data_IF_120766528230
#
_entry.id   IF_120766528230
#
_cell.length_a   1.000
_cell.length_b   1.000
_cell.length_c   1.000
_cell.angle_alpha   90.00
_cell.angle_beta   90.00
_cell.angle_gamma   90.00
#
_symmetry.space_group_name_H-M   'P 1'
#
loop_
_entity.id
_entity.type
_entity.pdbx_description
1 polymer ?
#
# COMPACT_ATOMS: atom_id res chain seq x y z
N UNK A 1 -18.76 14.51 51.18
CA UNK A 1 -19.44 14.59 50.60
C UNK A 1 -18.85 14.55 48.83
N UNK A 2 -17.58 15.63 49.08
CA UNK A 2 -16.78 15.66 47.62
C UNK A 2 -16.38 14.79 47.24
N UNK A 3 -15.88 13.72 48.32
CA UNK A 3 -15.05 12.26 47.84
C UNK A 3 -15.61 11.25 46.34
N UNK A 4 -16.66 11.61 47.44
CA UNK A 4 -17.97 10.80 46.96
C UNK A 4 -18.46 10.76 45.66
N UNK A 5 -18.67 12.43 45.31
CA UNK A 5 -19.17 13.27 44.23
C UNK A 5 -17.80 12.93 43.11
N UNK A 6 -16.30 12.72 43.41
CA UNK A 6 -15.48 13.13 42.64
C UNK A 6 -15.00 11.43 41.88
N UNK A 7 -15.47 10.66 42.71
CA UNK A 7 -15.54 9.13 42.46
C UNK A 7 -16.73 8.59 41.15
N UNK A 8 -17.63 9.06 41.95
CA UNK A 8 -19.24 9.04 40.55
C UNK A 8 -19.07 9.28 39.79
N UNK A 9 -18.66 10.84 39.45
CA UNK A 9 -18.77 11.28 38.49
C UNK A 9 -17.34 12.58 38.56
N UNK A 10 -16.30 12.18 37.96
CA UNK A 10 -15.26 12.72 38.15
C UNK A 10 -15.46 13.94 37.33
N UNK A 11 -15.97 13.96 36.18
CA UNK A 11 -16.50 15.50 34.93
C UNK A 11 -17.40 16.19 35.97
N UNK A 12 -17.34 17.04 36.67
CA UNK A 12 -18.10 18.38 37.69
C UNK A 12 -17.72 19.35 37.70
N UNK A 13 -18.61 20.62 38.01
CA UNK A 13 -18.26 21.68 38.48
C UNK A 13 -19.45 21.98 39.86
N UNK A 14 -18.70 22.73 41.06
CA UNK A 14 -19.80 22.90 41.69
C UNK A 14 -19.63 24.62 42.15
N UNK A 15 -20.69 25.05 41.80
CA UNK A 15 -21.21 26.56 41.50
C UNK A 15 -21.60 27.10 42.46
N UNK A 16 -21.71 28.63 43.00
CA UNK A 16 -22.30 29.27 43.84
C UNK A 16 -23.59 29.65 43.34
N UNK A 17 -24.49 30.15 43.89
CA UNK A 17 -25.93 31.15 43.55
C UNK A 17 -25.41 32.35 42.60
N UNK A 18 -23.83 32.86 42.76
CA UNK A 18 -23.65 33.68 41.51
C UNK A 18 -23.06 33.07 40.40
N UNK A 19 -22.79 31.42 40.22
CA UNK A 19 -22.39 31.02 39.32
C UNK A 19 -20.87 31.03 39.28
N UNK A 20 -20.31 31.27 40.62
CA UNK A 20 -18.66 31.72 40.66
C UNK A 20 -18.43 29.61 40.86
N UNK A 21 -17.32 29.05 40.48
CA UNK A 21 -16.57 27.72 40.69
C UNK A 21 -16.04 27.64 41.81
N UNK A 22 -16.37 26.81 42.81
CA UNK A 22 -16.21 26.46 43.66
C UNK A 22 -15.57 25.34 44.39
N UNK A 23 -16.05 24.07 43.49
CA UNK A 23 -15.37 22.66 43.13
C UNK A 23 -15.23 22.80 41.60
N UNK A 24 -13.84 22.22 41.45
CA UNK A 24 -13.67 21.07 39.78
C UNK A 24 -13.18 20.01 40.34
N UNK A 25 -14.40 19.34 39.49
CA UNK A 25 -13.86 17.59 39.81
C UNK A 25 -12.57 16.95 39.20
N UNK A 26 -11.45 16.05 39.71
CA UNK A 26 -10.60 15.55 39.03
C UNK A 26 -10.33 16.04 37.16
N UNK A 27 -11.01 15.40 37.20
CA UNK A 27 -11.08 15.35 35.16
C UNK A 27 -11.29 16.66 34.27
N UNK A 28 -12.19 17.54 35.00
CA UNK A 28 -12.20 18.61 34.89
C UNK A 28 -11.12 19.92 35.15
N UNK A 29 -10.66 19.41 36.28
CA UNK A 29 -9.11 19.73 36.47
C UNK A 29 -8.06 19.71 35.00
N UNK A 30 -7.89 18.32 34.84
CA UNK A 30 -7.21 17.88 33.53
C UNK A 30 -7.36 18.61 32.34
N UNK A 31 -8.58 18.62 31.95
CA UNK A 31 -9.37 19.08 30.80
C UNK A 31 -9.20 20.62 30.95
N UNK A 32 -8.86 21.35 32.20
CA UNK A 32 -8.29 23.12 32.12
C UNK A 32 -7.41 23.35 32.56
N UNK A 33 -6.50 21.90 32.33
CA UNK A 33 -4.99 22.30 32.46
C UNK A 33 -4.23 23.67 33.07
N UNK A 34 -4.74 23.46 34.67
CA UNK A 34 -3.91 24.12 35.46
C UNK A 34 -5.08 25.77 35.39
N UNK A 35 -5.75 26.55 34.46
CA UNK A 35 -5.95 27.63 34.67
C UNK A 35 -6.64 27.74 36.16
N UNK A 36 -6.60 28.57 36.81
CA UNK A 36 -6.90 29.44 38.32
C UNK A 36 -7.97 29.12 38.15
N UNK A 37 -8.92 28.35 38.63
CA UNK A 37 -10.56 28.05 38.06
C UNK A 37 -11.51 28.40 39.29
N UNK A 38 -10.35 28.52 40.71
CA UNK A 38 -11.23 29.00 41.58
C UNK A 38 -11.58 30.03 41.64
N UNK A 39 -12.88 30.58 41.88
CA UNK A 39 -13.48 32.26 42.03
C UNK A 39 -13.45 33.25 40.78
N UNK A 40 -13.64 32.28 39.32
CA UNK A 40 -13.97 32.44 37.76
C UNK A 40 -15.42 32.11 38.04
N UNK A 41 -16.07 33.00 37.37
CA UNK A 41 -17.51 32.63 36.88
C UNK A 41 -17.57 31.48 36.02
N UNK A 42 -18.36 30.46 35.88
CA UNK A 42 -18.43 29.70 34.72
C UNK A 42 -18.40 29.99 33.24
N UNK A 43 -19.57 31.29 33.03
CA UNK A 43 -19.36 31.43 31.66
C UNK A 43 -17.87 32.20 31.25
N UNK A 44 -17.15 32.53 31.82
CA UNK A 44 -15.90 33.04 31.25
C UNK A 44 -14.96 31.71 30.97
N UNK A 45 -15.15 30.80 31.09
CA UNK A 45 -14.42 29.07 30.59
C UNK A 45 -15.52 28.98 29.68
N UNK A 46 -16.80 28.91 29.47
CA UNK A 46 -17.15 28.32 29.03
C UNK A 46 -17.94 28.81 28.11
N UNK A 47 -18.57 28.48 27.00
CA UNK A 47 -19.69 29.19 26.01
C UNK A 47 -21.05 28.36 26.36
N UNK A 48 -22.03 28.71 26.76
CA UNK A 48 -22.99 28.06 27.46
C UNK A 48 -23.92 28.16 26.34
N UNK A 49 -24.95 27.08 25.92
CA UNK A 49 -25.92 27.29 25.26
C UNK A 49 -27.04 26.65 25.73
N UNK A 50 -28.13 26.81 26.17
CA UNK A 50 -29.42 26.31 26.50
C UNK A 50 -29.65 25.46 25.32
N UNK A 51 -30.46 24.54 25.41
CA UNK A 51 -31.50 23.67 24.13
C UNK A 51 -32.55 24.46 23.89
N UNK A 52 -33.23 25.02 24.85
CA UNK A 52 -34.69 25.85 24.73
C UNK A 52 -34.37 26.91 25.18
N UNK A 53 -34.56 28.16 24.65
CA UNK A 53 -34.52 29.46 25.22
C UNK A 53 -33.17 30.43 25.04
N UNK A 54 -33.14 31.55 25.44
CA UNK A 54 -32.38 32.60 25.62
C UNK A 54 -31.27 32.77 26.94
N UNK A 55 -30.42 32.97 27.25
CA UNK A 55 -29.70 32.49 28.07
C UNK A 55 -29.72 34.53 28.19
N UNK A 56 -30.39 35.40 28.40
CA UNK A 56 -30.10 36.66 28.04
C UNK A 56 -31.07 37.28 29.53
N UNK A 57 -29.60 37.31 30.39
CA UNK A 57 -30.03 37.73 31.93
C UNK A 57 -30.24 36.59 32.71
N UNK A 58 -29.85 35.19 32.33
CA UNK A 58 -29.96 34.38 34.12
C UNK A 58 -29.28 33.97 34.33
N UNK A 59 -29.32 33.91 35.19
CA UNK A 59 -28.20 33.18 36.84
C UNK A 59 -28.21 31.62 36.05
N UNK A 60 -27.02 30.97 35.67
CA UNK A 60 -26.74 29.75 36.13
C UNK A 60 -27.67 28.97 36.96
N UNK A 61 -27.68 29.45 38.21
CA UNK A 61 -28.63 28.84 38.91
C UNK A 61 -29.87 28.59 38.94
N UNK A 62 -30.44 29.21 37.84
CA UNK A 62 -32.29 29.60 37.19
C UNK A 62 -32.54 28.19 36.35
N UNK A 63 -31.40 27.45 36.17
CA UNK A 63 -30.98 26.86 34.90
C UNK A 63 -31.44 25.25 35.59
N UNK A 64 -32.09 25.12 36.70
CA UNK A 64 -32.15 23.84 37.41
C UNK A 64 -32.89 22.70 36.72
N UNK A 65 -32.37 21.68 36.83
CA UNK A 65 -32.98 20.47 35.89
C UNK A 65 -32.96 20.77 34.85
N UNK A 66 -32.52 22.07 33.90
CA UNK A 66 -32.53 22.33 32.88
C UNK A 66 -30.73 21.28 31.58
N UNK A 67 -31.12 20.94 30.83
CA UNK A 67 -30.15 20.31 29.62
C UNK A 67 -29.86 21.62 29.36
N UNK A 68 -28.64 21.42 29.32
CA UNK A 68 -27.64 22.70 28.00
C UNK A 68 -26.65 22.06 27.66
N UNK A 69 -25.80 22.81 26.16
CA UNK A 69 -24.48 22.12 25.50
C UNK A 69 -23.73 22.91 26.30
N UNK A 70 -22.20 23.32 26.18
CA UNK A 70 -21.05 23.74 27.39
C UNK A 70 -20.10 23.59 25.89
N UNK A 71 -18.98 24.32 25.93
CA UNK A 71 -17.88 23.65 24.60
C UNK A 71 -16.67 25.12 25.87
N UNK A 72 -15.59 24.64 25.74
CA UNK A 72 -14.27 25.42 26.79
C UNK A 72 -14.60 26.83 25.82
N UNK A 73 -14.95 27.83 25.72
CA UNK A 73 -14.04 29.29 24.83
C UNK A 73 -13.14 28.94 23.99
N UNK A 74 -11.49 28.31 24.43
CA UNK A 74 -10.46 27.76 23.58
C UNK A 74 -10.77 26.56 22.27
N UNK A 75 -12.09 25.46 23.00
CA UNK A 75 -12.26 24.89 22.16
C UNK A 75 -13.78 24.75 22.05
N UNK A 76 -14.01 25.70 20.63
CA UNK A 76 -15.67 25.95 20.83
C UNK A 76 -16.19 25.20 19.89
N UNK A 77 -15.47 24.08 19.33
CA UNK A 77 -16.05 22.52 18.58
C UNK A 77 -16.11 21.73 19.41
N UNK A 78 -15.76 21.26 20.55
CA UNK A 78 -15.97 20.36 21.28
C UNK A 78 -17.15 20.78 22.21
N UNK A 79 -17.78 19.95 22.28
CA UNK A 79 -19.86 20.08 22.33
C UNK A 79 -20.01 19.22 23.51
N UNK A 80 -19.92 19.37 24.90
CA UNK A 80 -20.56 18.84 25.99
C UNK A 80 -21.79 18.95 26.00
N UNK A 81 -22.25 18.16 26.97
CA UNK A 81 -23.80 18.60 27.64
C UNK A 81 -23.64 18.51 28.85
N UNK A 82 -24.06 19.64 29.61
CA UNK A 82 -24.42 19.67 30.72
C UNK A 82 -25.92 19.70 31.56
N UNK A 83 -26.11 20.19 32.44
CA UNK A 83 -27.41 19.78 33.84
C UNK A 83 -27.27 20.87 35.12
N UNK A 84 -27.70 21.26 35.31
CA UNK A 84 -27.64 21.99 36.54
C UNK A 84 -28.79 21.23 37.62
N UNK A 85 -27.80 21.29 38.62
CA UNK A 85 -28.77 20.18 40.15
C UNK A 85 -28.44 21.28 41.05
N UNK A 86 -29.84 22.02 41.70
CA UNK A 86 -29.59 22.83 43.42
C UNK A 86 -29.12 21.43 44.21
N UNK A 87 -28.28 21.97 45.13
CA UNK A 87 -28.32 21.37 46.81
C UNK A 87 -29.22 21.68 47.03
N UNK A 88 -29.97 20.82 47.98
CA UNK A 88 -31.19 21.31 48.85
C UNK A 88 -30.90 21.93 49.84
N UNK A 89 -29.86 21.52 50.95
CA UNK A 89 -29.20 22.60 52.16
C UNK A 89 -28.01 23.80 51.84
N UNK A 90 -27.74 24.14 50.26
CA UNK A 90 -26.68 25.19 50.40
C UNK A 90 -26.83 25.68 49.06
N UNK A 91 -26.54 27.15 48.99
CA UNK A 91 -26.60 28.13 47.81
C UNK A 91 -25.53 27.42 46.64
N UNK A 92 -25.93 26.33 46.63
CA UNK A 92 -25.08 25.77 45.56
C UNK A 92 -25.46 25.09 44.49
N UNK A 93 -24.84 24.52 43.38
CA UNK A 93 -24.95 23.76 42.69
C UNK A 93 -24.16 23.01 41.94
N UNK A 94 -24.70 21.84 41.73
CA UNK A 94 -23.53 20.97 40.41
C UNK A 94 -24.02 20.77 39.23
N UNK A 95 -22.90 21.24 38.30
CA UNK A 95 -22.70 20.79 37.02
C UNK A 95 -22.11 19.75 36.52
N UNK A 96 -23.07 18.78 36.53
CA UNK A 96 -22.20 17.02 35.80
C UNK A 96 -22.13 17.35 34.26
N UNK A 97 -21.21 16.93 33.54
CA UNK A 97 -20.82 17.05 32.42
C UNK A 97 -20.49 15.58 31.41
N UNK A 98 -21.35 15.59 30.58
CA UNK A 98 -20.99 14.53 30.00
C UNK A 98 -20.38 15.00 28.65
N UNK A 99 -19.48 14.23 27.93
CA UNK A 99 -18.88 14.31 26.59
C UNK A 99 -19.39 14.05 25.49
N UNK A 100 -20.97 13.20 25.58
CA UNK A 100 -21.66 12.55 24.72
C UNK A 100 -20.93 12.15 23.01
N UNK A 101 -21.25 12.69 22.15
CA UNK A 101 -20.69 12.42 20.76
C UNK A 101 -19.33 12.95 20.57
N UNK A 102 -19.19 13.82 21.32
CA UNK A 102 -17.74 14.40 21.34
C UNK A 102 -16.58 13.67 22.68
N UNK A 103 -16.68 12.22 22.73
CA UNK A 103 -15.69 11.82 23.77
C UNK A 103 -14.86 11.00 23.44
N UNK A 104 -14.91 10.96 21.80
CA UNK A 104 -13.39 10.40 21.38
C UNK A 104 -12.38 11.62 20.91
N UNK A 105 -12.71 12.84 20.76
CA UNK A 105 -12.19 13.72 20.02
C UNK A 105 -11.74 14.82 21.84
N UNK A 106 -12.69 14.97 22.84
CA UNK A 106 -12.51 15.49 23.81
C UNK A 106 -11.14 14.55 24.54
N UNK A 107 -11.01 12.80 24.57
CA UNK A 107 -10.07 12.02 25.13
C UNK A 107 -8.57 11.94 24.59
N UNK A 108 -8.71 12.23 23.43
CA UNK A 108 -7.61 12.38 22.53
C UNK A 108 -6.97 13.90 22.42
N UNK A 109 -8.09 14.82 22.47
CA UNK A 109 -7.48 16.29 23.13
C UNK A 109 -6.85 16.25 24.30
N UNK A 110 -7.08 15.74 25.03
CA UNK A 110 -6.80 15.74 26.74
C UNK A 110 -6.23 14.45 27.71
N UNK A 111 -5.80 13.75 26.37
CA UNK A 111 -5.43 12.43 26.84
C UNK A 111 -5.81 11.87 28.12
N UNK A 112 -7.01 11.58 27.87
CA UNK A 112 -7.94 11.14 29.04
C UNK A 112 -7.93 9.65 29.05
N UNK A 113 -7.87 9.25 29.81
CA UNK A 113 -8.11 7.40 29.81
C UNK A 113 -9.28 6.93 30.71
N UNK A 114 -9.56 5.83 31.21
CA UNK A 114 -10.67 4.76 31.16
C UNK A 114 -10.94 5.26 32.62
N UNK A 115 -9.67 5.54 33.75
CA UNK A 115 -9.23 6.03 35.21
C UNK A 115 -9.80 7.63 35.18
N UNK A 116 -10.05 8.49 33.94
CA UNK A 116 -10.51 9.69 34.56
C UNK A 116 -12.35 9.53 34.02
N UNK A 117 -13.01 8.50 34.13
CA UNK A 117 -14.38 8.41 34.47
C UNK A 117 -15.10 7.98 35.40
N UNK A 118 -15.84 7.72 35.95
CA UNK A 118 -17.00 7.07 36.36
C UNK A 118 -17.01 5.86 36.36
N UNK A 119 -17.06 4.84 37.87
CA UNK A 119 -17.56 3.33 37.53
C UNK A 119 -18.87 2.90 36.69
N UNK A 120 -19.58 3.96 36.75
CA UNK A 120 -20.76 3.79 36.30
C UNK A 120 -21.24 4.54 34.60
N UNK A 121 -20.25 5.23 34.32
CA UNK A 121 -20.01 5.63 32.62
C UNK A 121 -20.26 5.16 31.67
N UNK A 122 -21.14 4.81 31.09
CA UNK A 122 -21.11 4.30 29.43
C UNK A 122 -19.81 4.64 28.64
N UNK A 123 -19.41 5.76 29.16
CA UNK A 123 -18.98 6.81 28.64
C UNK A 123 -17.18 5.25 28.52
N UNK A 124 -16.76 5.10 29.40
CA UNK A 124 -15.45 3.92 29.23
C UNK A 124 -15.99 2.69 28.73
N UNK A 125 -17.00 2.17 28.69
CA UNK A 125 -17.50 0.71 28.01
C UNK A 125 -16.93 1.58 26.34
N UNK A 126 -17.34 2.27 25.89
CA UNK A 126 -17.59 2.87 24.57
C UNK A 126 -16.16 3.29 23.97
N UNK A 127 -15.47 4.38 25.13
CA UNK A 127 -13.57 4.33 24.77
C UNK A 127 -13.27 3.14 24.67
N UNK A 128 -13.53 1.73 25.69
CA UNK A 128 -12.88 0.85 25.33
C UNK A 128 -13.19 -0.17 23.83
N UNK A 129 -14.16 0.11 23.59
CA UNK A 129 -14.98 -0.41 22.43
C UNK A 129 -14.19 0.24 21.01
N UNK A 130 -14.11 1.51 21.07
CA UNK A 130 -13.37 2.13 19.79
C UNK A 130 -11.93 1.92 20.20
N UNK A 131 -11.58 1.99 21.30
CA UNK A 131 -9.65 1.40 20.72
C UNK A 131 -9.69 -0.10 20.80
N UNK A 132 -10.58 -1.01 21.15
CA UNK A 132 -10.53 -2.25 20.49
C UNK A 132 -10.66 -2.44 19.05
N UNK A 133 -11.78 -1.55 18.49
CA UNK A 133 -12.02 -1.53 16.95
C UNK A 133 -10.77 -1.06 15.96
N UNK A 134 -9.84 0.19 16.73
CA UNK A 134 -9.03 0.70 16.41
C UNK A 134 -7.86 -0.15 16.14
N UNK A 135 -7.66 -1.01 17.01
CA UNK A 135 -6.73 -2.25 17.11
C UNK A 135 -6.69 -3.05 16.13
N UNK A 136 -8.60 -3.76 16.31
CA UNK A 136 -8.72 -5.09 15.08
C UNK A 136 -8.27 -4.54 13.56
N UNK A 137 -8.97 -2.90 13.38
CA UNK A 137 -8.68 -2.08 12.27
C UNK A 137 -7.43 -2.10 11.56
N UNK A 138 -6.64 -2.13 12.60
CA UNK A 138 -4.70 -1.70 12.03
C UNK A 138 -4.42 -3.47 12.10
N UNK A 139 -4.71 -4.54 12.25
CA UNK A 139 -4.37 -5.84 12.43
C UNK A 139 -5.01 -5.68 11.15
N UNK A 140 -5.75 -5.67 10.76
CA UNK A 140 -6.65 -6.47 9.76
C UNK A 140 -6.28 -5.29 8.19
N UNK A 141 -5.77 -4.54 8.28
CA UNK A 141 -5.03 -3.78 7.52
C UNK A 141 -3.51 -4.45 6.98
N UNK A 142 -3.02 -4.50 8.17
CA UNK A 142 -1.54 -5.17 8.02
C UNK A 142 -1.59 -6.35 7.67
N UNK A 143 -2.24 -6.95 8.22
CA UNK A 143 -2.70 -8.54 7.43
C UNK A 143 -3.07 -8.94 5.64
N UNK A 144 -3.93 -7.62 5.61
CA UNK A 144 -4.04 -7.87 3.83
C UNK A 144 -3.21 -7.14 2.97
N UNK A 145 -2.77 -6.39 3.70
CA UNK A 145 -0.63 -5.67 2.85
C UNK A 145 0.21 -6.60 2.73
N UNK A 146 0.05 -7.43 3.98
CA UNK A 146 1.09 -8.76 3.94
C UNK A 146 0.40 -9.78 2.55
N UNK A 147 -0.62 -9.98 2.80
CA UNK A 147 -1.39 -11.02 1.62
C UNK A 147 -1.86 -10.69 0.40
N UNK A 148 -1.64 -9.19 0.24
CA UNK A 148 -1.25 -8.24 -1.06
C UNK A 148 0.05 -8.38 -2.10
N UNK A 149 1.04 -8.13 -0.62
CA UNK A 149 2.46 -8.23 -1.04
C UNK A 149 3.13 -9.69 -1.30
N UNK A 150 2.61 -10.60 -0.86
CA UNK A 150 2.43 -12.24 -0.74
C UNK A 150 2.22 -12.76 -2.03
N UNK A 151 1.04 -12.31 -2.40
CA UNK A 151 0.35 -12.53 -3.75
C UNK A 151 1.17 -11.79 -5.07
N UNK A 152 1.63 -10.77 -4.94
CA UNK A 152 2.07 -10.15 -6.02
C UNK A 152 3.67 -10.93 -6.09
N UNK A 153 4.22 -11.04 -4.97
CA UNK A 153 5.33 -12.24 -5.30
C UNK A 153 5.35 -13.18 -5.81
N UNK A 154 4.27 -13.80 -5.37
CA UNK A 154 4.24 -15.49 -5.78
C UNK A 154 3.77 -15.12 -7.41
N UNK A 155 3.08 -14.35 -8.10
CA UNK A 155 2.97 -14.23 -9.51
C UNK A 155 4.07 -13.75 -10.35
N UNK A 156 4.85 -12.79 -9.65
CA UNK A 156 6.10 -12.74 -10.30
C UNK A 156 7.07 -13.96 -10.36
N UNK A 157 7.13 -14.55 -9.08
CA UNK A 157 8.02 -15.89 -9.26
C UNK A 157 7.55 -16.71 -10.27
N UNK A 158 5.83 -16.98 -10.11
CA UNK A 158 5.11 -17.77 -11.79
C UNK A 158 5.47 -17.34 -12.46
N UNK A 159 6.24 -16.71 -13.30
CA UNK A 159 6.27 -16.05 -14.36
C UNK A 159 7.45 -15.35 -14.98
N UNK A 160 9.04 -15.57 -13.87
CA UNK A 160 10.06 -14.85 -14.00
C UNK A 160 11.12 -16.49 -13.92
N UNK A 161 12.05 -16.73 -14.82
CA UNK A 161 13.14 -17.32 -14.44
C UNK A 161 13.82 -17.16 -13.30
N UNK A 162 14.40 -17.83 -12.00
CA UNK A 162 14.64 -17.36 -11.20
C UNK A 162 16.51 -17.16 -11.55
N UNK A 163 17.12 -17.56 -12.52
CA UNK A 163 18.54 -17.48 -12.80
C UNK A 163 18.89 -15.80 -13.49
N UNK A 164 17.91 -15.31 -14.52
CA UNK A 164 17.91 -14.29 -15.29
C UNK A 164 17.16 -12.75 -15.06
N UNK A 165 15.96 -13.54 -14.30
CA UNK A 165 14.79 -12.88 -14.20
C UNK A 165 14.43 -12.03 -15.31
N UNK A 166 14.17 -13.17 -16.43
CA UNK A 166 13.27 -12.52 -17.73
C UNK A 166 12.02 -13.98 -17.51
N UNK A 167 11.29 -13.15 -18.16
CA UNK A 167 10.09 -14.41 -18.37
C UNK A 167 10.94 -15.52 -18.84
N UNK A 168 9.28 -16.64 -17.83
CA UNK A 168 9.68 -17.86 -17.82
C UNK A 168 8.81 -18.58 -19.19
N UNK A 169 8.57 -19.85 -19.76
CA UNK A 169 7.25 -20.16 -20.09
C UNK A 169 6.30 -20.21 -20.23
N UNK A 170 6.40 -19.57 -18.98
CA UNK A 170 4.54 -19.55 -18.63
C UNK A 170 4.26 -18.11 -19.06
N UNK A 171 5.21 -17.03 -18.71
CA UNK A 171 5.37 -15.88 -19.47
C UNK A 171 5.01 -15.60 -20.94
N UNK A 172 5.87 -16.52 -21.38
CA UNK A 172 5.10 -16.62 -22.98
C UNK A 172 4.39 -17.01 -23.70
N UNK A 173 3.29 -18.04 -22.88
CA UNK A 173 2.27 -18.28 -23.06
C UNK A 173 1.42 -17.16 -22.94
N UNK A 174 1.06 -16.84 -21.60
CA UNK A 174 0.75 -15.47 -21.37
C UNK A 174 0.54 -14.49 -21.97
N UNK A 175 1.99 -13.93 -22.65
CA UNK A 175 1.83 -13.16 -23.86
C UNK A 175 1.09 -13.16 -25.17
N UNK A 176 1.60 -14.34 -25.44
CA UNK A 176 1.12 -14.96 -26.47
C UNK A 176 -0.69 -15.17 -26.69
N UNK A 177 -1.38 -15.08 -25.52
CA UNK A 177 -2.67 -15.27 -25.26
C UNK A 177 -3.52 -13.75 -25.15
N UNK A 178 -2.37 -13.18 -24.59
CA UNK A 178 -3.02 -11.37 -24.35
C UNK A 178 -2.91 -10.76 -25.95
N UNK A 179 -1.98 -11.11 -26.57
CA UNK A 179 -1.46 -10.88 -28.42
C UNK A 179 -2.74 -10.74 -29.19
N UNK A 180 -3.06 -12.82 -28.93
CA UNK A 180 -4.20 -12.88 -29.71
C UNK A 180 -5.55 -12.15 -29.30
N UNK A 181 -5.72 -12.21 -28.05
CA UNK A 181 -6.79 -11.53 -27.14
C UNK A 181 -7.40 -10.25 -28.20
N UNK A 182 -5.89 -9.58 -28.23
CA UNK A 182 -6.18 -7.58 -28.15
C UNK A 182 -5.86 -7.78 -29.92
N UNK A 183 -5.87 -8.61 -31.10
CA UNK A 183 -5.55 -8.79 -31.75
C UNK A 183 -4.38 -7.47 -32.21
N UNK A 184 -3.04 -7.94 -31.32
CA UNK A 184 -1.97 -7.47 -31.98
C UNK A 184 -0.78 -7.83 -32.78
N UNK A 185 -0.14 -7.66 -33.68
CA UNK A 185 1.20 -7.68 -34.24
C UNK A 185 2.57 -7.95 -33.61
N UNK A 186 2.73 -8.88 -34.00
CA UNK A 186 4.01 -9.00 -33.40
C UNK A 186 5.21 -9.96 -33.97
N UNK A 187 6.36 -9.33 -33.87
CA UNK A 187 7.80 -10.47 -34.17
C UNK A 187 7.87 -11.65 -33.00
N UNK A 188 8.72 -12.26 -33.48
CA UNK A 188 8.81 -13.46 -32.53
C UNK A 188 10.57 -13.63 -33.11
N UNK A 189 11.38 -14.01 -32.00
CA UNK A 189 12.55 -14.61 -32.12
C UNK A 189 12.84 -15.73 -31.35
N UNK A 190 13.18 -16.38 -31.69
CA UNK A 190 13.95 -17.96 -31.18
C UNK A 190 15.23 -17.57 -31.02
N UNK A 191 16.16 -17.43 -29.84
CA UNK A 191 17.54 -17.54 -29.68
C UNK A 191 18.10 -18.64 -29.36
N UNK A 192 19.93 -18.88 -29.29
CA UNK A 192 20.35 -20.25 -28.87
C UNK A 192 21.81 -19.71 -28.82
N UNK A 193 22.68 -19.76 -27.73
CA UNK A 193 23.79 -19.91 -27.62
C UNK A 193 24.78 -20.55 -28.24
N UNK A 194 25.49 -20.49 -29.61
CA UNK A 194 26.14 -21.18 -29.94
C UNK A 194 27.59 -21.65 -28.99
N UNK A 195 27.52 -23.27 -28.77
CA UNK A 195 28.81 -24.05 -27.95
C UNK A 195 28.44 -23.58 -26.45
N UNK A 196 27.50 -23.12 -26.00
CA UNK A 196 27.27 -23.19 -24.96
C UNK A 196 27.64 -24.01 -23.69
N UNK A 197 27.31 -25.48 -24.55
CA UNK A 197 27.85 -26.92 -23.62
C UNK A 197 29.35 -26.50 -23.53
N UNK A 198 30.26 -26.32 -24.13
CA UNK A 198 31.25 -26.63 -24.24
C UNK A 198 31.84 -25.07 -23.34
N UNK A 199 31.60 -24.49 -22.87
CA UNK A 199 31.42 -23.22 -21.80
C UNK A 199 31.42 -23.97 -20.41
N UNK A 200 30.08 -24.49 -19.91
CA UNK A 200 29.90 -24.98 -19.01
C UNK A 200 31.36 -26.32 -18.91
N UNK A 201 31.63 -27.23 -19.59
CA UNK A 201 32.18 -28.34 -19.48
C UNK A 201 34.00 -27.46 -19.54
N UNK A 202 34.08 -26.61 -20.02
CA UNK A 202 35.20 -26.15 -19.89
C UNK A 202 35.27 -25.24 -18.66
N UNK A 203 34.67 -24.51 -18.39
CA UNK A 203 34.73 -23.35 -17.09
C UNK A 203 33.73 -23.61 -15.37
N UNK A 204 32.80 -24.66 -16.30
CA UNK A 204 31.76 -24.83 -15.12
C UNK A 204 30.66 -24.32 -15.20
N UNK A 205 29.59 -25.13 -14.44
CA UNK A 205 28.16 -24.61 -14.61
C UNK A 205 27.85 -23.06 -13.68
N UNK A 206 28.92 -22.45 -12.73
CA UNK A 206 28.64 -21.17 -12.06
C UNK A 206 29.49 -20.20 -12.96
N UNK A 207 30.13 -20.34 -13.85
CA UNK A 207 30.39 -19.36 -15.24
C UNK A 207 29.47 -19.43 -16.53
N UNK A 208 28.66 -20.53 -16.75
CA UNK A 208 27.69 -20.47 -17.71
C UNK A 208 26.50 -20.04 -16.83
N UNK A 209 25.97 -19.95 -15.97
CA UNK A 209 25.20 -19.17 -15.14
C UNK A 209 25.06 -18.27 -15.56
N UNK A 210 26.48 -17.44 -15.14
CA UNK A 210 26.58 -15.61 -15.20
C UNK A 210 26.55 -15.24 -16.79
N UNK A 211 26.85 -16.26 -18.01
CA UNK A 211 26.89 -16.11 -19.14
C UNK A 211 25.71 -15.77 -19.24
N UNK A 212 24.40 -16.69 -18.65
CA UNK A 212 23.13 -16.74 -19.33
C UNK A 212 22.42 -15.27 -18.55
N UNK A 213 23.01 -14.54 -17.19
CA UNK A 213 22.47 -13.54 -16.43
C UNK A 213 22.97 -12.29 -17.92
N UNK A 214 24.40 -12.43 -18.44
CA UNK A 214 24.85 -11.16 -18.95
C UNK A 214 24.23 -11.19 -20.39
N UNK A 215 23.93 -12.47 -20.90
CA UNK A 215 22.94 -12.32 -22.15
C UNK A 215 21.87 -11.89 -21.85
N UNK A 216 21.13 -12.28 -20.53
CA UNK A 216 19.56 -11.77 -20.61
C UNK A 216 19.97 -10.60 -19.87
N UNK A 217 20.65 -9.86 -19.48
CA UNK A 217 20.94 -8.14 -19.14
C UNK A 217 21.21 -7.22 -20.59
N UNK A 218 22.15 -8.25 -21.75
CA UNK A 218 22.08 -7.83 -23.54
C UNK A 218 20.65 -7.41 -23.51
N UNK A 219 19.98 -8.77 -23.72
CA UNK A 219 18.41 -8.53 -24.26
C UNK A 219 17.55 -7.52 -23.95
N UNK A 220 17.22 -7.63 -22.59
CA UNK A 220 16.90 -6.51 -21.68
C UNK A 220 17.38 -5.02 -22.54
N UNK A 221 18.65 -4.70 -22.79
CA UNK A 221 18.97 -3.41 -22.82
C UNK A 221 18.74 -3.60 -24.32
N UNK A 222 18.48 -4.12 -25.27
CA UNK A 222 18.20 -3.76 -26.60
C UNK A 222 16.93 -4.11 -27.28
N UNK A 223 15.85 -4.53 -25.92
CA UNK A 223 14.22 -4.57 -26.53
C UNK A 223 13.61 -3.20 -25.54
N UNK A 224 12.39 -2.94 -26.18
CA UNK A 224 11.52 -1.70 -25.42
C UNK A 224 11.16 -2.19 -24.29
N UNK A 225 10.47 -1.56 -23.21
CA UNK A 225 9.94 -1.80 -22.22
C UNK A 225 8.64 -2.43 -22.62
N UNK A 226 7.65 -2.68 -23.93
CA UNK A 226 6.50 -3.03 -23.62
C UNK A 226 7.01 -4.88 -24.34
N UNK A 227 8.28 -4.63 -24.95
CA UNK A 227 8.79 -6.29 -25.54
C UNK A 227 8.58 -7.04 -24.55
N UNK A 228 8.91 -8.37 -24.59
CA UNK A 228 9.28 -9.35 -23.91
C UNK A 228 10.00 -10.22 -24.16
N UNK A 229 10.89 -10.67 -23.01
CA UNK A 229 11.92 -11.62 -23.28
C UNK A 229 11.92 -12.31 -22.36
N UNK A 230 11.92 -13.90 -22.88
CA UNK A 230 11.90 -15.14 -21.92
C UNK A 230 13.13 -15.81 -22.04
N UNK A 231 13.13 -16.57 -21.03
CA UNK A 231 13.91 -18.30 -21.59
C UNK A 231 13.03 -18.88 -21.08
N UNK A 232 13.20 -19.79 -22.24
CA UNK A 232 12.66 -21.34 -22.26
C UNK A 232 13.26 -22.50 -21.10
N UNK A 233 14.56 -22.33 -21.36
CA UNK A 233 15.40 -23.50 -20.43
C UNK A 233 16.78 -23.16 -20.79
N UNK A 234 17.65 -23.90 -20.04
CA UNK A 234 19.50 -24.02 -20.77
C UNK A 234 19.51 -22.93 -21.21
N UNK A 235 20.07 -22.88 -22.51
CA UNK A 235 20.57 -22.16 -23.36
C UNK A 235 19.63 -21.31 -24.44
N UNK A 236 18.14 -21.35 -24.41
CA UNK A 236 17.07 -20.96 -25.29
C UNK A 236 16.30 -20.26 -24.76
N UNK A 237 15.93 -18.68 -25.65
CA UNK A 237 15.83 -17.22 -25.62
C UNK A 237 14.32 -17.49 -26.92
N UNK A 238 13.78 -17.21 -26.11
CA UNK A 238 12.60 -15.84 -26.96
C UNK A 238 12.52 -14.94 -26.95
N UNK A 239 12.24 -14.03 -28.02
CA UNK A 239 11.81 -12.30 -27.57
C UNK A 239 10.79 -11.93 -28.39
N UNK A 240 9.75 -11.26 -28.10
CA UNK A 240 8.42 -10.88 -28.33
C UNK A 240 8.53 -9.51 -28.71
N UNK A 241 8.82 -9.05 -29.93
CA UNK A 241 8.59 -7.74 -30.50
C UNK A 241 7.42 -6.88 -30.56
N UNK A 242 6.65 -6.59 -30.13
CA UNK A 242 5.52 -5.92 -30.28
C UNK A 242 4.91 -5.15 -30.91
N UNK A 243 3.94 -5.48 -31.68
CA UNK A 243 3.35 -4.29 -32.48
C UNK A 243 4.05 -3.67 -33.77
N UNK A 244 5.13 -4.39 -34.21
CA UNK A 244 6.17 -4.97 -35.59
C UNK A 244 5.20 -5.32 -36.22
N UNK A 245 5.12 -5.40 -37.68
CA UNK A 245 4.73 -5.85 -39.07
C UNK A 245 6.04 -5.90 -39.92
N UNK A 246 6.83 -5.35 -39.43
CA UNK A 246 8.10 -5.27 -40.42
C UNK A 246 8.98 -6.03 -40.73
N UNK A 247 9.15 -7.05 -41.24
CA UNK A 247 10.35 -7.55 -40.89
C UNK A 247 11.94 -6.83 -40.54
N UNK A 248 12.04 -6.11 -41.15
CA UNK A 248 13.70 -4.90 -40.77
C UNK A 248 13.67 -4.62 -39.54
N UNK A 249 12.99 -4.65 -38.70
CA UNK A 249 13.23 -4.42 -37.55
C UNK A 249 13.55 -5.60 -36.54
N UNK A 250 12.83 -6.64 -37.21
CA UNK A 250 13.71 -7.82 -36.57
C UNK A 250 15.29 -8.32 -36.84
N UNK A 251 15.39 -8.29 -37.90
CA UNK A 251 17.01 -8.20 -38.62
C UNK A 251 17.76 -7.32 -38.09
N UNK A 252 17.08 -5.66 -37.70
CA UNK A 252 17.88 -4.66 -37.28
C UNK A 252 18.29 -4.76 -35.56
N UNK A 253 17.69 -5.72 -34.88
CA UNK A 253 17.76 -6.19 -33.49
C UNK A 253 18.17 -7.12 -33.89
N UNK A 254 18.09 -8.52 -34.64
CA UNK A 254 19.27 -9.50 -34.78
C UNK A 254 20.61 -8.96 -34.88
N UNK A 255 20.94 -7.68 -35.79
CA UNK A 255 22.09 -7.65 -35.66
C UNK A 255 22.75 -6.42 -34.66
N UNK A 256 22.16 -6.16 -34.33
CA UNK A 256 22.29 -5.57 -32.79
C UNK A 256 23.00 -6.62 -32.03
N UNK A 257 22.09 -7.69 -31.70
CA UNK A 257 22.40 -8.39 -31.19
C UNK A 257 23.79 -9.33 -31.06
N UNK A 258 23.73 -9.72 -32.46
CA UNK A 258 25.36 -10.48 -32.64
C UNK A 258 26.31 -9.21 -32.79
N UNK A 259 26.31 -7.99 -32.88
CA UNK A 259 26.99 -7.20 -32.84
C UNK A 259 28.18 -6.71 -31.25
N UNK A 260 26.90 -7.07 -30.62
CA UNK A 260 27.04 -6.92 -28.99
C UNK A 260 27.78 -8.26 -28.24
N UNK A 261 27.61 -9.24 -28.89
CA UNK A 261 28.35 -10.55 -28.25
C UNK A 261 29.42 -10.90 -29.59
N UNK A 262 30.09 -9.82 -30.58
CA UNK A 262 31.15 -9.85 -31.16
C UNK A 262 32.33 -9.89 -30.43
N UNK A 263 32.64 -8.98 -29.72
CA UNK A 263 33.39 -8.73 -28.58
C UNK A 263 33.17 -10.26 -27.33
N UNK A 264 34.51 -10.80 -27.13
CA UNK A 264 34.37 -11.37 -25.71
C UNK A 264 33.53 -10.77 -24.77
N UNK A 265 33.07 -11.87 -23.76
CA UNK A 265 32.88 -11.38 -22.66
C UNK A 265 33.07 -11.47 -21.44
N UNK A 266 33.21 -10.40 -21.02
CA UNK A 266 34.38 -10.66 -19.47
C UNK A 266 33.57 -11.50 -18.17
N UNK A 267 33.86 -12.43 -17.99
CA UNK A 267 33.10 -12.86 -17.08
C UNK A 267 33.87 -13.43 -15.92
N UNK A 268 34.25 -12.74 -14.72
CA UNK A 268 35.35 -12.84 -13.73
C UNK A 268 36.26 -12.59 -14.52
N UNK A 269 37.05 -13.57 -14.35
CA UNK A 269 38.34 -13.39 -15.08
C UNK A 269 38.55 -14.01 -16.06
N UNK A 270 37.48 -14.69 -16.59
CA UNK A 270 37.68 -15.82 -18.13
C UNK A 270 36.98 -14.63 -19.52
N UNK A 271 37.21 -14.46 -20.30
CA UNK A 271 37.31 -13.90 -21.50
C UNK A 271 36.55 -14.86 -21.97
N UNK A 272 35.33 -15.00 -22.18
CA UNK A 272 34.06 -15.78 -23.15
C UNK A 272 33.94 -15.55 -24.66
N UNK A 273 33.76 -15.97 -25.20
CA UNK A 273 33.36 -15.78 -26.41
C UNK A 273 32.23 -16.81 -27.47
N UNK A 274 31.25 -16.08 -27.24
CA UNK A 274 30.14 -16.53 -27.94
C UNK A 274 29.39 -15.69 -29.08
N UNK A 275 28.78 -17.39 -29.43
CA UNK A 275 28.14 -17.07 -31.02
C UNK A 275 26.38 -17.22 -30.37
N UNK A 276 25.67 -16.54 -31.14
CA UNK A 276 24.34 -16.75 -31.06
C UNK A 276 23.80 -16.84 -32.27
N UNK A 277 23.27 -17.96 -32.48
CA UNK A 277 22.09 -18.51 -33.45
C UNK A 277 20.80 -18.16 -33.44
N UNK A 278 19.45 -17.25 -34.02
CA UNK A 278 18.32 -16.69 -34.25
C UNK A 278 17.45 -17.16 -35.71
N UNK A 279 16.19 -17.57 -35.47
CA UNK A 279 15.10 -17.86 -36.20
C UNK A 279 14.11 -16.72 -36.15
N UNK A 280 13.64 -16.34 -36.44
CA UNK A 280 12.49 -15.12 -36.59
C UNK A 280 11.53 -14.80 -37.37
N UNK A 281 10.54 -14.74 -37.21
CA UNK A 281 8.84 -14.78 -37.67
C UNK A 281 8.13 -13.40 -37.18
N UNK A 282 7.24 -12.39 -38.28
CA UNK A 282 6.23 -11.25 -37.99
C UNK A 282 4.89 -12.67 -38.17
N UNK A 283 4.30 -12.29 -37.02
CA UNK A 283 2.75 -12.82 -36.68
C UNK A 283 1.95 -10.90 -37.01
N UNK A 284 0.83 -11.48 -38.40
CA UNK A 284 0.23 -10.20 -38.23
C UNK A 284 -1.29 -10.80 -37.52
N UNK A 285 -1.39 -9.23 -37.09
CA UNK A 285 -2.85 -9.42 -36.19
C UNK A 285 -3.60 -10.00 -36.99
N UNK A 286 -4.51 -10.13 -37.88
CA UNK A 286 -5.44 -10.79 -38.70
C UNK A 286 -4.81 -12.34 -38.53
N UNK A 287 -4.09 -12.71 -38.87
CA UNK A 287 -3.61 -14.26 -38.87
C UNK A 287 -4.10 -15.05 -38.27
N UNK A 288 -4.49 -16.12 -38.43
CA UNK A 288 -5.12 -17.47 -37.55
C UNK A 288 -4.13 -18.32 -37.32
N UNK A 289 -3.60 -18.00 -36.06
CA UNK A 289 -2.06 -18.88 -35.60
C UNK A 289 -2.49 -19.36 -34.48
N UNK A 290 -1.72 -20.55 -34.39
CA UNK A 290 -1.69 -21.16 -32.89
C UNK A 290 -0.19 -21.11 -32.69
N UNK A 291 -0.10 -21.18 -31.18
CA UNK A 291 1.27 -21.24 -30.50
C UNK A 291 2.49 -22.15 -31.26
N UNK A 292 1.73 -23.65 -30.90
CA UNK A 292 2.80 -24.51 -31.97
C UNK A 292 2.94 -24.40 -33.31
N UNK A 293 2.08 -23.75 -34.24
CA UNK A 293 2.78 -23.41 -35.54
C UNK A 293 3.79 -22.23 -35.33
N UNK A 294 3.61 -21.60 -34.61
CA UNK A 294 4.53 -20.17 -34.93
C UNK A 294 6.17 -20.76 -33.64
N UNK A 295 5.78 -21.58 -33.08
CA UNK A 295 7.14 -21.78 -32.21
C UNK A 295 8.04 -23.22 -33.13
N UNK A 296 6.88 -23.82 -33.92
CA UNK A 296 7.89 -24.69 -34.85
C UNK A 296 8.76 -24.09 -36.13
N UNK A 297 7.86 -22.78 -36.72
CA UNK A 297 8.20 -21.83 -37.59
C UNK A 297 9.61 -21.52 -37.32
N UNK A 298 9.65 -20.73 -35.59
CA UNK A 298 10.97 -20.09 -35.18
C UNK A 298 11.82 -21.32 -34.90
N UNK A 299 11.28 -22.33 -34.62
CA UNK A 299 12.68 -22.97 -34.46
C UNK A 299 13.21 -23.92 -35.87
N UNK A 300 12.24 -24.17 -36.59
CA UNK A 300 13.07 -24.04 -38.19
C UNK A 300 13.73 -23.36 -38.66
N UNK A 301 13.63 -21.72 -38.30
CA UNK A 301 14.84 -20.69 -38.92
C UNK A 301 15.73 -20.95 -38.16
N UNK A 302 16.12 -21.28 -36.79
CA UNK A 302 16.77 -21.24 -35.95
C UNK A 302 18.03 -22.46 -36.20
N UNK A 303 17.20 -23.44 -36.35
CA UNK A 303 17.71 -24.74 -36.95
C UNK A 303 18.32 -24.57 -38.38
N UNK A 304 17.92 -23.30 -39.48
CA UNK A 304 18.52 -23.05 -40.43
C UNK A 304 20.15 -22.08 -40.23
N UNK A 305 19.74 -21.64 -39.33
CA UNK A 305 21.00 -20.65 -38.52
C UNK A 305 21.75 -21.48 -38.41
N UNK A 306 21.62 -22.24 -37.57
CA UNK A 306 22.63 -23.50 -37.09
C UNK A 306 23.42 -24.46 -37.99
N UNK A 307 22.76 -25.04 -39.01
CA UNK A 307 23.68 -25.27 -40.26
C UNK A 307 24.35 -24.58 -41.18
N UNK A 308 23.92 -23.36 -41.21
CA UNK A 308 24.40 -22.52 -42.26
C UNK A 308 25.61 -22.32 -41.53
N UNK A 309 25.97 -22.04 -40.24
CA UNK A 309 27.36 -21.77 -39.79
C UNK A 309 27.26 -21.20 -38.36
N UNK A 310 26.22 -21.15 -38.08
CA UNK A 310 25.62 -20.27 -36.68
C UNK A 310 26.03 -18.47 -36.93
N UNK A 311 26.14 -18.09 -35.62
CA UNK A 311 26.49 -16.81 -35.24
C UNK A 311 25.41 -15.95 -36.67
N UNK A 312 24.21 -16.40 -36.50
CA UNK A 312 23.10 -15.29 -37.56
C UNK A 312 21.70 -15.78 -37.20
N UNK A 313 20.97 -14.67 -38.01
CA UNK A 313 19.89 -14.88 -37.82
C UNK A 313 19.01 -15.16 -39.57
N UNK A 314 18.09 -15.89 -38.97
CA UNK A 314 16.85 -16.69 -39.99
C UNK A 314 15.50 -15.88 -39.80
N UNK A 315 15.23 -15.44 -41.01
CA UNK A 315 13.74 -15.03 -41.15
C UNK A 315 13.21 -16.12 -41.93
N UNK A 316 11.53 -16.93 -41.16
CA UNK A 316 11.08 -18.01 -41.59
C UNK A 316 9.89 -17.17 -42.21
N UNK A 317 9.68 -17.18 -43.55
CA UNK A 317 8.32 -16.34 -44.48
C UNK A 317 6.92 -17.35 -44.10
#
# INVERSE_FOLDING_TARGET
>A
MDNILNILCPCHLIINRAGVIEHVAPTMQKILQGETTRLQHVVDLFSIKPRSGHLRGCSMFELDGQKFHLSLRRFLDLRWNGVVLRLQDRDKAIIPISFGMALKETAECFELTHADFGPSELAVDMLCLLEAQSAVRAASRAVTQRIEGAKKNAEIAALTDPLTGLGNRRSLIESLASFARQNISFGIIQLDLDHFKTVNDQLGHPVGDRVLVELSNILRQEIRAHDVAVRLGGDEFILLITGTNDPTELLGLAERLLARLKPPLTIQTHKVQLGLSMGGRIVEAAERWSMIDILQAVDQALYHSKRRGKGRFTFCS
#
